data_IF_974188397238
#
_entry.id   IF_974188397238
#
_cell.length_a   1.000
_cell.length_b   1.000
_cell.length_c   1.000
_cell.angle_alpha   90.00
_cell.angle_beta   90.00
_cell.angle_gamma   90.00
#
_symmetry.space_group_name_H-M   'P 1'
#
loop_
_entity.id
_entity.type
_entity.pdbx_description
1 polymer ?
#
# COMPACT_ATOMS: atom_id res chain seq x y z
N UNK A 1 24.96 18.77 4.24
CA UNK A 1 23.81 19.20 2.98
C UNK A 1 23.91 17.99 2.08
N UNK A 2 25.11 17.36 1.82
CA UNK A 2 24.82 15.83 1.13
C UNK A 2 24.31 14.61 1.84
N UNK A 3 24.66 14.68 2.68
CA UNK A 3 24.40 13.25 3.82
C UNK A 3 22.74 13.13 3.99
N UNK A 4 21.92 14.56 3.97
CA UNK A 4 20.80 14.95 4.28
C UNK A 4 19.73 14.20 3.08
N UNK A 5 20.39 14.86 1.94
CA UNK A 5 19.83 14.71 0.93
C UNK A 5 20.10 13.00 -0.09
N UNK A 6 20.87 12.06 0.09
CA UNK A 6 21.49 11.00 0.53
C UNK A 6 20.60 10.51 1.58
N UNK A 7 20.14 10.64 2.58
CA UNK A 7 19.00 9.85 3.58
C UNK A 7 17.47 10.22 3.06
N UNK A 8 17.57 11.21 2.89
CA UNK A 8 16.41 11.30 2.15
C UNK A 8 15.86 10.81 1.03
N UNK A 9 16.48 10.56 0.04
CA UNK A 9 16.33 10.09 -1.22
C UNK A 9 16.17 8.57 -0.82
N UNK A 10 17.21 7.95 0.14
CA UNK A 10 17.25 6.14 0.39
C UNK A 10 15.43 5.92 0.86
N UNK A 11 15.40 6.76 2.12
CA UNK A 11 13.98 6.85 2.36
C UNK A 11 12.74 7.13 1.71
N UNK A 12 12.90 7.81 0.73
CA UNK A 12 11.99 7.77 -0.82
C UNK A 12 11.76 6.60 -1.41
N UNK A 13 13.11 6.12 -1.62
CA UNK A 13 13.12 4.47 -2.39
C UNK A 13 12.43 3.52 -1.21
N UNK A 14 12.98 3.24 0.00
CA UNK A 14 11.98 2.63 1.10
C UNK A 14 10.86 2.81 0.59
N UNK A 15 10.24 4.11 1.04
CA UNK A 15 8.88 4.01 0.78
C UNK A 15 8.37 3.41 -0.25
N UNK A 16 9.20 3.70 -1.87
CA UNK A 16 8.38 3.47 -3.22
C UNK A 16 8.17 1.65 -2.85
N UNK A 17 9.94 1.12 -2.59
CA UNK A 17 9.65 -0.55 -2.41
C UNK A 17 8.06 -1.09 -1.64
N UNK A 18 7.90 -0.16 -0.35
CA UNK A 18 6.38 -0.50 0.59
C UNK A 18 5.51 -0.15 -0.84
N UNK A 19 5.18 0.60 -1.58
CA UNK A 19 4.10 0.70 -2.58
C UNK A 19 4.19 -0.41 -3.12
N UNK A 20 5.04 -0.88 -3.60
CA UNK A 20 5.42 -2.37 -4.82
C UNK A 20 4.69 -3.46 -3.83
N UNK A 21 5.30 -3.14 -2.68
CA UNK A 21 4.63 -5.03 -1.70
C UNK A 21 2.98 -4.43 -1.36
N UNK A 22 2.98 -3.23 -1.07
CA UNK A 22 1.46 -3.23 -0.66
C UNK A 22 0.42 -3.46 -1.91
N UNK A 23 1.01 -3.48 -3.12
CA UNK A 23 0.10 -3.23 -4.32
C UNK A 23 -0.25 -5.33 -4.58
N UNK A 24 1.21 -6.03 -4.11
CA UNK A 24 0.87 -7.30 -4.42
C UNK A 24 0.14 -7.97 -3.06
N UNK A 25 -0.32 -7.16 -2.39
CA UNK A 25 -1.14 -7.39 -0.97
C UNK A 25 -2.36 -7.29 -1.22
N UNK A 26 -2.89 -6.13 -2.13
CA UNK A 26 -4.09 -5.63 -2.67
C UNK A 26 -4.06 -6.69 -3.33
N UNK A 27 -3.08 -6.91 -4.83
CA UNK A 27 -3.67 -8.31 -5.57
C UNK A 27 -4.37 -9.60 -4.87
N UNK A 28 -3.17 -10.15 -4.23
CA UNK A 28 -3.51 -11.48 -3.27
C UNK A 28 -5.07 -11.38 -2.11
N UNK A 29 -5.22 -10.44 -1.95
CA UNK A 29 -6.75 -10.32 -0.91
C UNK A 29 -7.67 -10.19 -1.57
N UNK A 30 -7.77 -9.72 -3.26
CA UNK A 30 -8.69 -9.69 -4.37
C UNK A 30 -8.87 -10.92 -4.78
N UNK A 31 -7.58 -11.60 -4.60
CA UNK A 31 -8.08 -12.90 -5.25
C UNK A 31 -8.39 -13.92 -4.23
N UNK A 32 -8.48 -14.00 -2.84
CA UNK A 32 -8.68 -14.34 -2.07
C UNK A 32 -9.96 -14.02 -1.87
N UNK A 33 -10.73 -13.01 -1.92
CA UNK A 33 -11.97 -12.04 -1.77
C UNK A 33 -13.16 -13.18 -2.87
N UNK A 34 -11.77 -12.87 -4.01
CA UNK A 34 -12.28 -13.79 -4.86
C UNK A 34 -13.29 -15.44 -5.13
N UNK A 35 -11.72 -15.99 -4.66
CA UNK A 35 -12.53 -17.29 -4.05
C UNK A 35 -13.08 -17.95 -3.31
N UNK A 36 -13.48 -16.89 -2.68
CA UNK A 36 -14.54 -16.86 -1.38
C UNK A 36 -15.63 -17.02 -1.50
N UNK A 37 -16.13 -15.49 -2.47
CA UNK A 37 -17.05 -15.29 -3.25
C UNK A 37 -17.45 -16.50 -3.91
N UNK A 38 -16.88 -16.76 -4.53
CA UNK A 38 -17.26 -18.36 -5.33
C UNK A 38 -17.50 -19.71 -4.67
N UNK A 39 -16.58 -19.57 -3.31
CA UNK A 39 -17.66 -20.68 -2.56
C UNK A 39 -18.49 -20.19 -1.74
N UNK A 40 -19.10 -19.30 -1.70
CA UNK A 40 -20.09 -18.66 -0.81
C UNK A 40 -21.52 -18.83 -1.62
N UNK A 41 -21.43 -18.27 -2.94
CA UNK A 41 -22.19 -18.58 -3.94
C UNK A 41 -22.92 -20.03 -4.11
N UNK A 42 -21.58 -20.79 -4.40
CA UNK A 42 -21.73 -22.49 -3.89
C UNK A 42 -22.21 -23.13 -2.66
N UNK A 43 -22.22 -22.02 -1.83
CA UNK A 43 -22.84 -22.72 -0.75
C UNK A 43 -21.56 -23.52 0.09
N UNK A 44 -20.80 -23.46 -0.17
CA UNK A 44 -19.32 -24.00 0.27
C UNK A 44 -18.76 -23.34 1.75
N UNK A 45 -18.64 -22.02 1.55
CA UNK A 45 -18.32 -21.01 2.69
C UNK A 45 -19.68 -19.96 3.41
N UNK A 46 -19.57 -19.62 4.66
CA UNK A 46 -20.24 -19.06 5.45
C UNK A 46 -19.94 -17.74 4.87
N UNK A 47 -21.38 -16.93 5.12
CA UNK A 47 -21.59 -15.43 5.19
C UNK A 47 -20.60 -14.70 5.88
N UNK A 48 -19.47 -15.20 7.18
CA UNK A 48 -18.47 -14.55 8.21
C UNK A 48 -17.37 -14.94 7.05
N UNK A 49 -17.32 -15.94 6.52
CA UNK A 49 -16.23 -16.01 5.97
C UNK A 49 -15.87 -15.08 4.35
N UNK A 50 -17.25 -14.48 3.88
CA UNK A 50 -16.82 -13.47 3.31
C UNK A 50 -17.01 -12.61 3.53
N UNK A 51 -17.45 -11.86 4.82
CA UNK A 51 -17.30 -10.74 5.50
C UNK A 51 -15.75 -10.70 5.99
N UNK A 52 -15.23 -11.31 6.34
CA UNK A 52 -13.70 -11.64 6.67
C UNK A 52 -12.79 -11.23 5.12
N UNK A 53 -13.12 -11.75 4.39
CA UNK A 53 -12.17 -11.87 2.62
C UNK A 53 -12.35 -10.53 2.34
N UNK A 54 -13.84 -9.79 2.87
CA UNK A 54 -14.01 -8.45 1.99
C UNK A 54 -13.16 -6.91 3.01
N UNK A 55 -13.38 -7.21 4.68
CA UNK A 55 -12.39 -6.69 5.52
C UNK A 55 -10.78 -6.80 5.33
N UNK A 56 -10.67 -7.65 5.09
CA UNK A 56 -9.00 -8.40 4.47
C UNK A 56 -8.68 -7.60 3.32
N UNK A 57 -9.40 -7.03 2.21
CA UNK A 57 -9.30 -6.08 0.96
C UNK A 57 -9.75 -5.11 1.27
N UNK A 58 -10.40 -4.26 2.08
CA UNK A 58 -10.36 -3.03 1.83
C UNK A 58 -9.54 -2.66 3.27
N UNK A 59 -8.73 -3.66 4.09
CA UNK A 59 -7.52 -2.97 4.91
C UNK A 59 -5.99 -3.25 4.14
N UNK A 60 -5.86 -3.79 3.02
CA UNK A 60 -4.83 -4.32 1.84
C UNK A 60 -5.14 -3.16 1.44
N UNK A 61 -6.01 -2.10 0.95
CA UNK A 61 -6.70 -1.24 -0.37
C UNK A 61 -5.86 0.28 0.59
N UNK A 62 -6.82 0.20 1.91
CA UNK A 62 -6.27 1.23 2.67
C UNK A 62 -4.84 1.06 3.12
N UNK A 63 -4.01 0.00 3.56
CA UNK A 63 -2.56 0.24 3.57
C UNK A 63 -1.84 0.57 2.22
N UNK A 64 -2.42 0.43 0.95
CA UNK A 64 -1.62 1.01 -0.45
C UNK A 64 -1.81 2.66 -0.02
N UNK A 65 -2.80 2.75 0.16
CA UNK A 65 -3.21 4.10 -0.13
C UNK A 65 -1.74 4.70 1.08
N UNK A 66 -1.88 4.56 2.07
CA UNK A 66 -1.27 4.92 3.08
C UNK A 66 0.16 4.72 2.97
N UNK A 67 0.58 4.13 2.16
CA UNK A 67 2.20 3.76 1.81
C UNK A 67 2.41 5.16 0.53
N UNK A 68 1.18 5.63 -0.56
CA UNK A 68 1.60 5.80 -1.25
C UNK A 68 1.48 7.39 -0.51
N UNK A 69 1.09 7.72 -0.07
CA UNK A 69 1.37 9.10 0.90
C UNK A 69 2.30 9.24 1.40
N UNK A 70 3.01 8.06 2.11
CA UNK A 70 4.04 7.80 2.62
C UNK A 70 5.02 8.44 1.47
N UNK A 71 5.04 7.86 0.46
CA UNK A 71 5.94 7.78 -0.45
C UNK A 71 6.34 9.28 -0.89
N UNK A 72 4.89 9.71 -1.11
CA UNK A 72 4.61 11.61 -1.32
C UNK A 72 5.51 11.94 -0.32
N UNK A 73 5.04 11.91 0.61
CA UNK A 73 5.62 13.54 2.02
C UNK A 73 7.27 12.85 1.47
N UNK A 74 7.34 11.62 1.70
CA UNK A 74 9.21 11.39 1.41
C UNK A 74 9.92 11.78 0.28
N UNK A 75 9.20 12.11 -0.87
CA UNK A 75 9.43 12.64 -1.92
C UNK A 75 9.73 14.57 -1.61
N UNK A 76 8.64 14.77 -0.96
CA UNK A 76 8.89 16.29 -0.79
C UNK A 76 10.01 16.49 0.07
N UNK A 77 10.15 15.73 1.09
CA UNK A 77 11.27 15.82 2.13
C UNK A 77 12.59 16.07 1.20
N UNK A 78 13.14 15.14 0.21
CA UNK A 78 13.63 15.03 -0.66
C UNK A 78 14.42 15.84 -1.58
N UNK A 79 12.81 16.43 -2.24
CA UNK A 79 12.86 17.62 -2.98
C UNK A 79 12.88 19.02 -2.44
N UNK A 80 13.04 18.95 -0.24
CA UNK A 80 12.72 20.25 0.37
C UNK A 80 15.12 20.27 0.52
N UNK A 81 15.47 18.40 0.35
CA UNK A 81 16.95 19.30 0.89
C UNK A 81 17.55 19.08 -0.04
N UNK A 82 17.19 19.06 -1.60
CA UNK A 82 17.57 19.76 -2.44
C UNK A 82 18.09 20.88 -2.74
N UNK A 83 16.72 21.52 -1.93
CA UNK A 83 16.78 23.02 -2.50
C UNK A 83 15.55 23.77 -3.38
N UNK A 84 14.74 22.41 -3.63
CA UNK A 84 13.81 23.30 -4.12
C UNK A 84 12.69 23.59 -3.58
N UNK A 85 11.91 25.04 -3.92
CA UNK A 85 11.32 25.83 -3.18
C UNK A 85 9.83 25.02 -3.19
N UNK A 86 9.17 24.70 -1.93
CA UNK A 86 7.68 23.90 -1.79
C UNK A 86 6.84 25.05 -2.01
N UNK A 87 5.92 25.48 -3.18
CA UNK A 87 5.37 26.80 -3.01
C UNK A 87 3.59 25.91 -3.18
#
# INVERSE_FOLDING_TARGET
MEIEVYKNYLSMQSEASKVDVSKLRVESAEENYRIINDKYETQLATSTELIEADSELLDAKTKLITSYINYKIAKVYLEKSIGRKIY
#
